data_IF_865135957389
#
_entry.id   IF_865135957389
#
_cell.length_a   1.000
_cell.length_b   1.000
_cell.length_c   1.000
_cell.angle_alpha   90.00
_cell.angle_beta   90.00
_cell.angle_gamma   90.00
#
_symmetry.space_group_name_H-M   'P 1'
#
loop_
_entity.id
_entity.type
_entity.pdbx_description
1 polymer ?
#
# COMPACT_ATOMS: atom_id res chain seq x y z
N UNK A 1 3.02 41.94 -26.65
CA UNK A 1 2.18 41.48 -25.68
C UNK A 1 2.04 40.88 -25.55
N UNK A 2 2.67 40.29 -24.19
CA UNK A 2 2.41 38.62 -23.68
C UNK A 2 1.09 38.26 -23.39
N UNK A 3 1.19 37.30 -24.04
CA UNK A 3 -0.39 36.46 -24.22
C UNK A 3 -0.50 35.91 -22.74
N UNK A 4 -1.37 36.57 -21.63
CA UNK A 4 -1.31 35.68 -20.81
C UNK A 4 -2.38 34.76 -20.72
N UNK A 5 -1.70 33.13 -20.62
CA UNK A 5 -2.47 32.28 -20.92
C UNK A 5 -3.79 32.07 -20.76
N UNK A 6 -5.07 32.09 -20.92
CA UNK A 6 -6.25 31.67 -19.82
C UNK A 6 -6.09 30.71 -19.36
N UNK A 7 -6.16 30.96 -17.85
CA UNK A 7 -6.28 30.37 -16.57
C UNK A 7 -7.22 28.82 -16.73
N UNK A 8 -8.15 29.12 -17.68
CA UNK A 8 -9.11 27.80 -17.48
C UNK A 8 -8.45 27.20 -18.85
N UNK A 9 -8.10 27.52 -19.51
CA UNK A 9 -6.96 27.12 -20.88
C UNK A 9 -6.25 25.98 -20.42
N UNK A 10 -5.11 26.73 -19.37
CA UNK A 10 -4.00 26.09 -18.57
C UNK A 10 -4.67 24.88 -17.85
N UNK A 11 -5.52 25.23 -17.11
CA UNK A 11 -6.00 23.78 -16.87
C UNK A 11 -6.73 22.84 -17.23
N UNK A 12 -7.33 23.07 -18.36
CA UNK A 12 -7.85 21.79 -19.23
C UNK A 12 -6.73 20.91 -19.91
N UNK A 13 -5.15 22.01 -20.40
CA UNK A 13 -4.26 21.56 -20.66
C UNK A 13 -3.35 20.58 -19.73
N UNK A 14 -3.41 20.66 -18.33
CA UNK A 14 -3.13 19.94 -17.37
C UNK A 14 -4.01 18.58 -17.10
N UNK A 15 -5.28 19.10 -17.17
CA UNK A 15 -6.21 17.90 -16.92
C UNK A 15 -6.00 17.00 -18.03
N UNK A 16 -5.77 17.26 -19.20
CA UNK A 16 -5.52 16.40 -20.65
C UNK A 16 -4.29 15.23 -20.31
N UNK A 17 -3.10 16.41 -19.84
CA UNK A 17 -1.82 15.49 -19.67
C UNK A 17 -1.86 14.79 -18.60
N UNK A 18 -2.53 14.85 -17.19
CA UNK A 18 -2.86 14.06 -16.24
C UNK A 18 -3.51 13.13 -16.76
N UNK A 19 -4.45 12.62 -17.76
CA UNK A 19 -5.42 11.97 -17.82
C UNK A 19 -4.48 10.86 -18.95
N UNK A 20 -3.65 11.94 -19.52
CA UNK A 20 -2.65 10.61 -20.55
C UNK A 20 -1.93 9.94 -19.77
N UNK A 21 -1.39 10.55 -18.79
CA UNK A 21 -0.05 9.72 -17.93
C UNK A 21 -0.77 8.86 -17.01
N UNK A 22 -2.13 9.20 -16.49
CA UNK A 22 -2.78 7.71 -15.92
C UNK A 22 -3.38 6.73 -16.56
N UNK A 23 -3.47 6.87 -17.81
CA UNK A 23 -3.43 6.17 -18.98
C UNK A 23 -2.25 5.36 -19.13
N UNK A 24 -1.23 5.76 -19.14
CA UNK A 24 0.05 5.30 -19.53
C UNK A 24 0.69 4.82 -18.57
N UNK A 25 -0.04 4.95 -17.14
CA UNK A 25 0.33 4.28 -16.12
C UNK A 25 -0.32 2.79 -15.64
N UNK A 26 -1.57 3.21 -15.90
CA UNK A 26 -2.38 1.83 -15.89
C UNK A 26 -2.36 0.86 -16.98
N UNK A 27 -1.80 0.94 -18.38
CA UNK A 27 -1.50 0.27 -19.36
C UNK A 27 -0.01 -0.58 -18.79
N UNK A 28 0.63 0.53 -18.39
CA UNK A 28 2.50 -0.20 -18.09
C UNK A 28 1.64 -1.55 -16.65
N UNK A 29 0.72 -1.08 -15.68
CA UNK A 29 0.60 -1.87 -14.76
C UNK A 29 0.10 -3.01 -14.83
N UNK A 30 -1.27 -3.39 -16.11
CA UNK A 30 -1.80 -4.42 -17.08
C UNK A 30 -0.58 -5.48 -17.36
N UNK A 31 0.37 -4.12 -18.18
CA UNK A 31 1.39 -5.33 -18.77
C UNK A 31 2.39 -6.08 -18.10
N UNK A 32 2.44 -5.37 -16.75
CA UNK A 32 3.35 -5.93 -15.48
C UNK A 32 2.41 -7.33 -14.95
N UNK A 33 1.22 -6.97 -14.38
CA UNK A 33 0.74 -8.41 -14.02
C UNK A 33 0.38 -8.96 -15.04
N UNK A 34 0.41 -9.20 -16.25
CA UNK A 34 0.39 -9.95 -17.52
C UNK A 34 1.64 -10.82 -17.34
N UNK A 35 2.95 -9.87 -16.93
CA UNK A 35 4.11 -10.46 -17.33
C UNK A 35 4.47 -11.82 -16.14
N UNK A 36 3.92 -11.13 -15.09
CA UNK A 36 3.78 -11.57 -13.51
C UNK A 36 3.07 -13.01 -14.02
N UNK A 37 2.03 -13.40 -14.12
CA UNK A 37 1.08 -14.22 -14.75
C UNK A 37 1.76 -15.34 -15.40
N UNK A 38 2.50 -14.52 -16.79
CA UNK A 38 3.46 -15.69 -17.63
C UNK A 38 4.61 -16.57 -16.84
N UNK A 39 5.46 -15.41 -16.15
CA UNK A 39 6.55 -16.24 -15.84
C UNK A 39 6.00 -17.32 -14.77
N UNK A 40 5.11 -16.85 -14.21
CA UNK A 40 4.70 -18.27 -13.27
C UNK A 40 4.33 -19.49 -13.93
N UNK A 41 3.32 -19.17 -14.54
CA UNK A 41 2.88 -20.38 -15.89
C UNK A 41 3.85 -21.01 -16.46
N UNK A 42 4.88 -20.12 -17.35
CA UNK A 42 5.93 -20.60 -18.48
C UNK A 42 7.28 -20.82 -17.86
N UNK A 43 7.35 -20.77 -16.33
CA UNK A 43 8.83 -20.63 -15.54
C UNK A 43 10.04 -19.80 -16.36
N UNK A 44 9.49 -18.93 -16.70
CA UNK A 44 10.12 -18.05 -17.46
C UNK A 44 10.99 -16.96 -17.17
N UNK A 45 12.08 -15.76 -17.02
CA UNK A 45 12.09 -14.28 -16.85
C UNK A 45 11.59 -13.65 -17.86
N UNK A 46 11.34 -12.74 -16.68
CA UNK A 46 10.40 -11.38 -16.80
C UNK A 46 10.84 -10.74 -18.82
N UNK A 47 11.22 -11.06 -18.79
CA UNK A 47 11.88 -10.43 -20.14
C UNK A 47 11.73 -11.26 -21.62
N UNK A 48 11.63 -12.77 -21.48
CA UNK A 48 10.82 -13.34 -21.95
C UNK A 48 9.52 -13.64 -21.90
N UNK A 49 8.88 -13.47 -21.02
CA UNK A 49 7.30 -12.93 -20.69
C UNK A 49 6.90 -12.07 -21.67
N UNK A 50 7.62 -10.77 -21.55
CA UNK A 50 7.29 -9.45 -22.32
C UNK A 50 7.33 -10.14 -23.84
N UNK A 51 8.85 -10.90 -23.97
CA UNK A 51 8.84 -10.80 -25.59
C UNK A 51 7.84 -11.38 -26.22
N UNK A 52 7.01 -12.65 -24.67
CA UNK A 52 6.17 -13.40 -25.74
C UNK A 52 4.52 -12.56 -25.69
N UNK A 53 4.30 -11.23 -24.71
CA UNK A 53 3.11 -10.83 -24.84
C UNK A 53 3.47 -10.33 -26.28
N UNK A 54 4.67 -9.42 -26.47
CA UNK A 54 5.07 -8.91 -28.11
C UNK A 54 4.73 -9.72 -29.52
N UNK A 55 5.05 -10.98 -28.83
CA UNK A 55 4.73 -11.97 -30.28
C UNK A 55 3.56 -12.00 -30.53
N UNK A 56 2.58 -12.64 -29.40
CA UNK A 56 0.92 -12.13 -29.38
C UNK A 56 0.52 -10.98 -29.82
N UNK A 57 0.72 -10.07 -29.50
CA UNK A 57 0.01 -8.97 -30.03
C UNK A 57 0.42 -8.42 -31.77
N UNK A 58 1.79 -9.16 -31.93
CA UNK A 58 2.11 -8.86 -33.34
C UNK A 58 1.45 -10.13 -34.09
N UNK A 59 1.33 -11.30 -33.46
CA UNK A 59 0.77 -12.87 -34.03
C UNK A 59 -0.95 -12.53 -34.35
N UNK A 60 -1.74 -11.62 -33.20
CA UNK A 60 -3.02 -11.27 -33.50
C UNK A 60 -3.58 -10.21 -34.00
N UNK A 61 -2.43 -9.06 -34.53
CA UNK A 61 -2.36 -7.74 -34.62
C UNK A 61 -3.68 -6.93 -33.54
N UNK A 62 -3.09 -6.72 -32.16
CA UNK A 62 -3.85 -6.20 -31.31
C UNK A 62 -2.89 -5.97 -30.47
N UNK A 63 -3.38 -4.32 -30.05
CA UNK A 63 -2.64 -4.14 -29.15
C UNK A 63 -2.11 -4.34 -27.62
N UNK A 64 -0.64 -4.45 -27.25
CA UNK A 64 -0.34 -5.46 -26.50
C UNK A 64 -0.67 -5.41 -24.78
N UNK A 65 -0.99 -4.31 -24.72
CA UNK A 65 -2.13 -3.73 -23.06
C UNK A 65 -3.22 -4.54 -23.10
N UNK A 66 -4.32 -4.96 -24.27
CA UNK A 66 -5.34 -5.63 -24.78
C UNK A 66 -4.71 -6.88 -24.89
N UNK A 67 -4.18 -7.33 -24.94
CA UNK A 67 -3.82 -8.77 -24.94
C UNK A 67 -2.73 -8.90 -23.57
N UNK A 68 -2.48 -8.17 -22.76
CA UNK A 68 -2.33 -8.13 -21.59
C UNK A 68 -3.80 -8.16 -20.49
N UNK A 69 -4.51 -7.72 -20.58
CA UNK A 69 -5.84 -7.42 -19.97
C UNK A 69 -6.56 -8.89 -20.19
N UNK A 70 -6.63 -9.63 -21.66
CA UNK A 70 -6.76 -10.94 -21.70
C UNK A 70 -6.04 -11.84 -20.86
N UNK A 71 -4.80 -11.64 -20.96
CA UNK A 71 -3.84 -12.73 -19.93
C UNK A 71 -4.60 -12.78 -18.14
N UNK A 72 -4.05 -11.61 -18.52
CA UNK A 72 -4.92 -11.44 -16.73
C UNK A 72 -6.02 -11.94 -16.78
N UNK A 73 -7.00 -11.67 -18.06
CA UNK A 73 -8.33 -12.41 -17.39
C UNK A 73 -8.96 -13.38 -17.28
N UNK A 74 -8.01 -14.53 -18.22
CA UNK A 74 -8.08 -15.70 -17.90
C UNK A 74 -8.00 -16.64 -16.64
N UNK A 75 -6.86 -16.08 -16.05
CA UNK A 75 -6.32 -16.38 -14.77
C UNK A 75 -6.67 -15.56 -13.47
N UNK A 76 -7.57 -14.30 -13.65
CA UNK A 76 -8.35 -13.91 -12.77
C UNK A 76 -9.32 -14.24 -11.97
N UNK A 77 -9.91 -15.83 -12.14
CA UNK A 77 -10.41 -16.79 -11.27
C UNK A 77 -10.02 -17.40 -10.47
N UNK A 78 -10.44 -16.68 -8.98
CA UNK A 78 -9.86 -17.23 -7.85
C UNK A 78 -9.97 -19.07 -7.79
N UNK A 79 -8.39 -19.32 -7.62
CA UNK A 79 -8.43 -20.61 -7.12
C UNK A 79 -8.57 -21.30 -5.90
N UNK A 80 -9.05 -22.44 -5.94
CA UNK A 80 -9.53 -23.31 -4.69
C UNK A 80 -9.15 -22.68 -3.46
N UNK A 81 -7.60 -22.69 -3.23
CA UNK A 81 -6.39 -21.82 -2.22
C UNK A 81 -6.85 -20.29 -2.70
N UNK A 82 -7.20 -19.60 -1.38
CA UNK A 82 -7.31 -18.44 -1.09
C UNK A 82 -5.51 -18.02 -1.07
N UNK A 83 -4.89 -17.03 -1.93
CA UNK A 83 -3.89 -16.57 -1.60
C UNK A 83 -3.30 -16.34 -0.16
N UNK A 84 -3.95 -15.75 0.78
CA UNK A 84 -3.88 -15.66 2.29
C UNK A 84 -3.61 -16.81 2.59
N UNK A 85 -4.35 -18.18 2.57
CA UNK A 85 -3.89 -19.52 2.95
C UNK A 85 -3.03 -19.97 2.38
N UNK A 86 -2.19 -19.88 1.27
CA UNK A 86 -0.98 -20.26 0.70
C UNK A 86 0.03 -19.44 1.43
N UNK A 87 -0.37 -18.35 1.62
CA UNK A 87 1.02 -17.34 2.09
C UNK A 87 1.48 -17.89 3.72
N UNK A 88 0.19 -18.22 4.24
CA UNK A 88 0.58 -18.43 5.83
C UNK A 88 0.99 -19.46 5.78
N UNK A 89 0.40 -20.41 4.83
CA UNK A 89 1.42 -22.16 4.74
C UNK A 89 3.00 -21.60 4.77
N UNK A 90 3.28 -21.05 3.34
CA UNK A 90 4.89 -20.77 2.89
C UNK A 90 5.07 -19.84 4.09
N UNK A 91 4.93 -19.10 4.36
CA UNK A 91 6.11 -17.79 5.21
C UNK A 91 5.96 -18.22 6.19
N UNK A 92 5.09 -18.92 7.36
CA UNK A 92 5.48 -19.47 8.27
C UNK A 92 6.83 -20.44 8.41
N UNK A 93 6.88 -21.24 7.44
CA UNK A 93 8.16 -22.10 7.19
C UNK A 93 9.71 -21.91 7.52
N UNK A 94 9.82 -19.74 6.48
CA UNK A 94 10.89 -19.66 6.07
C UNK A 94 11.75 -18.26 7.48
N UNK A 95 11.11 -17.96 8.52
CA UNK A 95 11.35 -17.09 9.14
C UNK A 95 11.26 -17.66 11.21
N UNK A 96 12.87 -18.34 11.45
CA UNK A 96 12.75 -17.98 12.43
C UNK A 96 12.46 -16.26 13.20
N UNK A 97 12.00 -15.59 13.01
CA UNK A 97 11.38 -14.70 13.92
C UNK A 97 11.11 -14.80 15.18
N UNK A 98 12.49 -15.04 16.18
CA UNK A 98 12.29 -15.20 16.90
C UNK A 98 11.23 -15.08 18.01
N UNK A 99 10.20 -15.96 18.32
CA UNK A 99 8.75 -16.80 18.59
C UNK A 99 8.97 -17.29 20.26
N UNK A 100 10.43 -16.70 20.48
CA UNK A 100 10.34 -16.58 22.26
C UNK A 100 9.93 -15.19 22.63
N UNK A 101 9.65 -14.45 21.97
CA UNK A 101 8.80 -13.12 22.71
C UNK A 101 7.68 -14.25 23.24
N UNK A 102 7.37 -13.80 24.65
CA UNK A 102 6.35 -14.18 24.94
C UNK A 102 4.70 -14.02 24.63
N UNK A 103 3.81 -14.54 24.47
CA UNK A 103 2.75 -14.26 23.92
C UNK A 103 2.40 -13.03 24.79
N UNK A 104 2.09 -12.26 23.86
CA UNK A 104 1.70 -10.49 24.27
C UNK A 104 1.70 -10.12 25.58
N UNK A 105 2.82 -10.24 26.41
CA UNK A 105 3.00 -9.72 27.94
C UNK A 105 2.70 -8.68 27.68
N UNK A 106 0.83 -7.61 27.70
CA UNK A 106 0.80 -6.61 28.32
C UNK A 106 2.05 -6.33 29.05
N UNK A 107 2.63 -5.43 28.74
CA UNK A 107 3.72 -4.58 29.64
C UNK A 107 2.98 -3.84 31.00
N UNK A 108 3.26 -4.68 32.05
CA UNK A 108 2.85 -3.55 33.33
C UNK A 108 2.52 -2.02 33.20
N UNK A 109 3.41 -1.29 32.87
CA UNK A 109 3.52 -0.16 32.65
C UNK A 109 2.37 0.47 31.49
N UNK A 110 1.92 -0.24 30.32
CA UNK A 110 1.11 -0.15 29.97
C UNK A 110 -0.26 -0.15 29.99
N UNK A 111 -0.65 -0.94 30.69
CA UNK A 111 -1.57 -1.39 31.71
C UNK A 111 -2.23 -0.35 32.73
N UNK A 112 -0.84 -0.11 33.75
CA UNK A 112 -1.37 0.80 34.78
C UNK A 112 -1.55 2.34 33.58
N UNK A 113 -0.65 2.78 32.61
CA UNK A 113 -1.25 4.05 32.21
C UNK A 113 -2.52 4.11 31.37
N UNK A 114 -2.54 2.80 31.01
CA UNK A 114 -4.62 2.87 30.36
C UNK A 114 -5.24 2.76 31.33
N UNK A 115 -5.42 2.43 32.99
CA UNK A 115 -5.94 2.28 33.62
C UNK A 115 -5.76 3.63 34.55
N UNK A 116 -5.03 4.55 34.31
CA UNK A 116 -4.65 6.03 34.51
C UNK A 116 -5.44 7.05 33.54
N UNK A 117 -5.67 6.09 32.20
CA UNK A 117 -6.08 7.30 31.14
C UNK A 117 -7.93 6.96 31.82
N UNK A 118 -8.48 5.42 32.07
CA UNK A 118 -9.53 5.28 32.56
C UNK A 118 -10.23 5.62 33.15
N UNK A 119 -9.06 6.28 34.74
CA UNK A 119 -9.67 6.69 35.88
C UNK A 119 -9.62 7.94 36.11
N UNK A 120 -8.67 9.07 34.71
CA UNK A 120 -8.67 10.25 35.06
C UNK A 120 -10.32 11.10 35.29
N UNK A 121 -10.23 11.89 36.27
CA UNK A 121 -11.56 12.97 36.42
C UNK A 121 -11.99 13.13 34.90
N UNK A 122 -13.16 13.92 35.12
CA UNK A 122 -13.43 15.42 34.12
C UNK A 122 -12.54 16.54 34.12
N UNK A 123 -11.38 16.45 34.79
CA UNK A 123 -10.21 17.66 34.53
C UNK A 123 -9.88 17.48 33.70
N UNK A 124 -9.87 18.39 32.61
CA UNK A 124 -9.25 17.88 31.23
C UNK A 124 -7.72 18.03 31.41
N UNK A 125 -7.51 18.77 32.55
CA UNK A 125 -5.98 18.54 32.68
C UNK A 125 -5.01 16.87 33.31
N UNK A 126 -6.27 16.40 33.72
CA UNK A 126 -6.28 15.56 34.48
C UNK A 126 -5.97 13.96 33.04
N UNK A 127 -7.05 13.88 31.96
CA UNK A 127 -7.38 13.41 31.03
C UNK A 127 -5.86 13.80 30.15
N UNK A 128 -5.56 15.31 30.01
CA UNK A 128 -4.32 15.47 29.16
C UNK A 128 -3.14 14.64 29.99
N UNK A 129 -2.73 14.76 31.11
CA UNK A 129 -1.75 13.83 31.02
C UNK A 129 -1.71 12.68 31.00
N UNK A 130 -2.71 11.77 31.27
CA UNK A 130 -2.97 10.24 31.41
C UNK A 130 -3.03 9.91 29.77
N UNK A 131 -2.81 10.79 28.83
CA UNK A 131 -2.96 10.23 27.50
C UNK A 131 -1.10 10.40 26.76
N UNK A 132 -1.07 11.58 27.35
CA UNK A 132 0.53 11.80 27.08
C UNK A 132 1.16 10.77 28.11
N UNK A 133 0.80 10.26 29.43
CA UNK A 133 1.67 9.32 29.85
C UNK A 133 1.84 7.88 29.15
N UNK A 134 0.33 7.46 28.08
CA UNK A 134 -0.16 6.68 27.23
C UNK A 134 0.50 6.65 26.62
N UNK A 135 1.28 7.46 25.76
CA UNK A 135 1.64 7.86 24.51
C UNK A 135 3.00 8.00 24.61
N UNK A 136 3.90 8.61 25.62
CA UNK A 136 5.47 8.24 26.03
C UNK A 136 5.16 6.53 25.86
N UNK A 137 4.92 5.58 26.78
CA UNK A 137 4.42 4.27 26.71
C UNK A 137 4.94 3.38 25.84
N UNK A 138 3.53 3.96 24.86
CA UNK A 138 3.56 3.39 23.31
C UNK A 138 5.05 3.72 21.94
N UNK A 139 5.34 4.90 22.65
CA UNK A 139 6.46 5.56 21.46
C UNK A 139 7.72 4.30 22.17
N UNK A 140 8.20 4.37 23.60
CA UNK A 140 9.09 3.90 24.02
C UNK A 140 9.09 2.02 23.55
N UNK A 141 7.89 1.50 23.51
CA UNK A 141 7.62 0.37 23.15
C UNK A 141 8.03 -0.01 21.50
N UNK A 142 8.16 1.03 20.86
CA UNK A 142 8.22 0.89 18.95
C UNK A 142 7.13 1.16 18.65
N UNK A 143 5.50 1.67 19.18
CA UNK A 143 4.90 2.05 18.74
C UNK A 143 4.72 3.51 17.72
N UNK A 144 4.89 3.99 16.15
CA UNK A 144 4.80 4.80 15.90
C UNK A 144 2.97 4.79 15.42
N UNK A 145 2.98 6.20 15.29
CA UNK A 145 1.52 6.77 15.12
C UNK A 145 1.04 6.66 13.91
N UNK A 146 0.16 6.80 13.51
CA UNK A 146 -0.62 6.79 11.78
C UNK A 146 0.25 8.17 11.60
N UNK A 147 0.33 8.53 9.58
CA UNK A 147 1.22 9.66 9.64
C UNK A 147 -0.60 10.90 9.40
N UNK A 148 -1.34 10.49 9.80
CA UNK A 148 -2.35 11.24 9.40
C UNK A 148 -2.24 12.17 11.03
N UNK A 149 -1.46 12.00 12.30
CA UNK A 149 -1.36 12.00 13.33
C UNK A 149 0.14 13.04 13.35
N UNK A 150 0.91 12.67 12.73
CA UNK A 150 1.88 13.33 12.62
C UNK A 150 2.36 14.86 11.41
N UNK A 151 1.71 14.82 10.40
CA UNK A 151 1.34 16.18 9.85
C UNK A 151 1.57 16.98 10.43
N UNK A 152 0.01 17.17 11.13
CA UNK A 152 0.11 18.54 11.41
C UNK A 152 1.06 19.30 12.47
N UNK A 153 1.48 18.68 13.31
CA UNK A 153 2.77 18.94 13.86
C UNK A 153 3.95 19.46 13.44
N UNK A 154 4.79 18.60 11.71
CA UNK A 154 5.33 18.57 11.05
C UNK A 154 5.03 20.24 10.74
N UNK A 155 3.82 20.42 10.24
CA UNK A 155 3.64 21.80 9.51
C UNK A 155 3.62 22.94 10.34
N UNK A 156 3.65 22.78 11.74
CA UNK A 156 4.03 24.16 12.60
C UNK A 156 2.39 24.74 13.03
N UNK A 157 1.32 23.81 12.94
CA UNK A 157 -0.09 24.75 13.02
C UNK A 157 -0.21 23.76 14.06
N UNK A 158 -0.53 24.64 15.24
CA UNK A 158 -1.43 24.02 16.69
C UNK A 158 -2.67 24.27 16.82
N UNK A 159 -3.54 23.33 16.22
CA UNK A 159 -5.33 23.64 16.84
C UNK A 159 -5.06 23.93 18.60
#
# INVERSE_FOLDING_TARGET
MPVTPDPNSLVAQLQSELDGLRRALRTRATIEQAMGVLVVLRRCSPKEAFDALVRLSQQYNTKLHRVAHLVVGLFAEPSVEPLDSYLRRNLVADDPVDTAADPIRLDAALLDAARALAEAGQERSEVDQAVRDLHRVLVEQGWVPPYDVLGPIADGTRA
#
